data_IF_307332534754
#
_entry.id   IF_307332534754
#
_cell.length_a   1.000
_cell.length_b   1.000
_cell.length_c   1.000
_cell.angle_alpha   90.00
_cell.angle_beta   90.00
_cell.angle_gamma   90.00
#
_symmetry.space_group_name_H-M   'P 1'
#
loop_
_entity.id
_entity.type
_entity.pdbx_description
1 polymer ?
#
# COMPACT_ATOMS: atom_id res chain seq x y z
N UNK A 1 -21.18 4.75 14.94
CA UNK A 1 -19.58 4.88 15.33
C UNK A 1 -20.24 5.90 14.35
N UNK A 2 -20.03 7.41 14.08
CA UNK A 2 -20.03 8.23 13.14
C UNK A 2 -18.63 9.02 12.69
N UNK A 3 -17.87 8.66 11.10
CA UNK A 3 -17.09 9.18 10.83
C UNK A 3 -16.99 10.90 11.04
N UNK A 4 -16.49 11.84 11.01
CA UNK A 4 -16.51 13.18 10.63
C UNK A 4 -15.78 13.57 9.51
N UNK A 5 -16.24 13.88 8.42
CA UNK A 5 -15.59 14.36 7.31
C UNK A 5 -15.74 15.74 6.92
N UNK A 6 -14.57 16.02 6.39
CA UNK A 6 -14.17 17.82 5.93
C UNK A 6 -13.37 17.39 4.88
N UNK A 7 -13.85 18.37 3.85
CA UNK A 7 -13.67 18.38 2.51
C UNK A 7 -12.84 20.32 2.16
N UNK A 8 -11.78 20.21 2.10
CA UNK A 8 -10.89 21.39 1.58
C UNK A 8 -10.16 21.18 0.16
N UNK A 9 -10.43 22.13 -0.48
CA UNK A 9 -9.50 22.37 -1.47
C UNK A 9 -7.84 22.61 -0.85
N UNK A 10 -6.94 21.77 -2.17
CA UNK A 10 -5.75 21.53 -1.58
C UNK A 10 -4.58 21.53 -3.20
N UNK A 11 -3.80 22.71 -3.21
CA UNK A 11 -3.33 22.49 -4.55
C UNK A 11 -1.43 21.17 -3.85
N UNK A 12 -1.96 20.15 -4.80
CA UNK A 12 -0.90 19.35 -4.48
C UNK A 12 0.25 19.39 -5.38
N UNK A 13 -0.15 20.33 -6.45
CA UNK A 13 1.56 20.61 -7.89
C UNK A 13 0.70 19.75 -8.71
N UNK A 14 1.65 19.02 -9.54
CA UNK A 14 2.07 18.57 -10.63
C UNK A 14 1.51 17.12 -10.49
N UNK A 15 -0.04 16.89 -10.36
CA UNK A 15 -0.78 15.78 -10.66
C UNK A 15 -2.32 15.92 -11.13
N UNK A 16 -2.64 14.85 -11.44
CA UNK A 16 -3.89 14.44 -12.17
C UNK A 16 -5.47 15.51 -11.28
N UNK A 17 -6.00 15.86 -12.87
CA UNK A 17 -7.24 16.81 -12.14
C UNK A 17 -7.85 16.11 -10.90
N UNK A 18 -8.11 14.61 -11.32
CA UNK A 18 -9.26 14.15 -10.05
C UNK A 18 -8.85 13.63 -9.00
N UNK A 19 -7.11 14.11 -8.21
CA UNK A 19 -6.57 13.64 -7.44
C UNK A 19 -7.41 14.07 -6.17
N UNK A 20 -7.41 13.23 -5.44
CA UNK A 20 -7.86 13.70 -3.52
C UNK A 20 -7.14 12.44 -3.10
N UNK A 21 -6.58 13.58 -1.85
CA UNK A 21 -5.81 13.19 -0.28
C UNK A 21 -6.75 12.87 0.68
N UNK A 22 -6.62 11.69 1.35
CA UNK A 22 -7.10 11.38 2.42
C UNK A 22 -6.59 11.61 3.41
N UNK A 23 -6.25 12.19 4.40
CA UNK A 23 -6.43 12.21 5.60
C UNK A 23 -7.26 11.50 6.84
N UNK A 24 -6.77 10.45 7.40
CA UNK A 24 -7.72 9.51 8.18
C UNK A 24 -6.98 9.67 9.70
N UNK A 25 -7.67 10.05 10.65
CA UNK A 25 -7.22 10.21 11.76
C UNK A 25 -8.39 8.63 12.61
N UNK A 26 -7.29 8.15 13.14
CA UNK A 26 -8.08 6.98 13.83
C UNK A 26 -7.39 6.82 15.35
N UNK A 27 -7.70 5.71 16.08
CA UNK A 27 -6.83 5.58 17.50
C UNK A 27 -5.50 5.00 16.94
N UNK A 28 -5.14 4.63 16.15
CA UNK A 28 -3.74 3.82 15.99
C UNK A 28 -2.84 5.23 15.28
N UNK A 29 -3.20 5.88 14.70
CA UNK A 29 -2.44 6.64 14.50
C UNK A 29 -3.29 7.76 13.21
N UNK A 30 -2.48 8.60 12.27
CA UNK A 30 -2.99 8.83 10.86
C UNK A 30 -2.31 8.19 9.58
N UNK A 31 -3.71 7.96 8.88
CA UNK A 31 -3.11 7.87 8.04
C UNK A 31 -3.26 8.64 6.53
N UNK A 32 -2.26 8.59 5.44
CA UNK A 32 -2.11 9.67 4.69
C UNK A 32 -2.26 9.20 3.11
N UNK A 33 -3.45 9.53 2.30
CA UNK A 33 -3.61 8.30 0.80
C UNK A 33 -4.04 9.78 -0.20
N UNK A 34 -2.99 8.94 -1.23
CA UNK A 34 -3.65 10.17 -2.15
C UNK A 34 -3.86 9.00 -3.27
N UNK A 35 -4.88 9.35 -3.92
CA UNK A 35 -5.44 8.93 -4.84
C UNK A 35 -6.00 9.32 -5.97
N UNK A 36 -6.24 8.67 -7.66
CA UNK A 36 -6.98 10.17 -8.20
C UNK A 36 -7.86 8.65 -9.52
N UNK A 37 -9.34 9.56 -9.58
CA UNK A 37 -9.99 8.57 -10.68
C UNK A 37 -8.98 8.57 -12.31
N UNK A 38 -8.96 7.79 -12.81
CA UNK A 38 -8.31 7.67 -14.24
C UNK A 38 -9.62 7.44 -15.05
N UNK A 39 -10.48 7.44 -14.84
CA UNK A 39 -11.61 7.07 -16.19
C UNK A 39 -12.40 5.80 -15.71
N UNK A 40 -13.39 5.32 -16.28
CA UNK A 40 -14.37 4.14 -16.34
C UNK A 40 -14.47 3.25 -15.19
N UNK A 41 -14.33 4.18 -14.40
CA UNK A 41 -15.12 3.56 -12.94
C UNK A 41 -13.53 3.51 -12.31
N UNK A 42 -12.19 2.99 -13.08
CA UNK A 42 -10.94 3.09 -12.29
C UNK A 42 -10.23 3.74 -11.43
N UNK A 43 -9.94 3.55 -10.46
CA UNK A 43 -8.56 4.60 -9.85
C UNK A 43 -7.26 3.69 -9.58
N UNK A 44 -6.57 5.12 -9.22
CA UNK A 44 -5.08 4.66 -8.85
C UNK A 44 -4.80 5.35 -7.69
N UNK A 45 -4.04 4.79 -6.58
CA UNK A 45 -3.28 4.91 -5.60
C UNK A 45 -2.09 4.90 -5.56
N UNK A 46 -1.69 6.35 -5.67
CA UNK A 46 -0.36 7.04 -5.92
C UNK A 46 0.46 7.19 -4.41
N UNK A 47 0.07 7.36 -3.64
CA UNK A 47 0.82 7.65 -2.45
C UNK A 47 0.15 7.12 -1.18
N UNK A 48 0.79 6.16 -0.37
CA UNK A 48 0.33 6.15 1.30
C UNK A 48 1.64 6.41 2.62
N UNK A 49 1.17 7.36 3.05
CA UNK A 49 1.62 8.06 4.39
C UNK A 49 2.79 8.54 3.98
N UNK A 50 2.88 9.34 2.55
CA UNK A 50 3.86 10.00 1.99
C UNK A 50 4.81 9.20 1.37
N UNK A 51 4.94 7.78 1.30
CA UNK A 51 5.41 6.41 0.88
C UNK A 51 4.65 6.87 -0.89
N UNK A 52 5.41 6.76 -2.17
CA UNK A 52 4.91 6.33 -3.39
C UNK A 52 4.77 5.19 -3.63
N UNK A 53 3.93 5.00 -4.08
CA UNK A 53 3.16 3.61 -4.32
C UNK A 53 2.31 3.82 -5.54
N UNK A 54 1.77 2.41 -6.06
CA UNK A 54 0.99 2.35 -7.49
C UNK A 54 0.21 1.35 -7.91
N UNK A 55 -0.93 1.69 -6.93
CA UNK A 55 -1.54 0.00 -7.36
C UNK A 55 -3.88 0.72 -7.32
N UNK A 56 -4.48 -0.61 -7.76
CA UNK A 56 -5.32 0.23 -8.27
C UNK A 56 -6.71 -0.39 -7.30
N UNK A 57 -6.58 -1.26 -6.35
CA UNK A 57 -7.28 -1.79 -5.26
C UNK A 57 -8.73 -2.43 -5.58
N UNK A 58 -8.25 -3.30 -6.74
CA UNK A 58 -8.70 -4.05 -7.21
C UNK A 58 -8.37 -5.59 -6.97
N UNK A 59 -7.73 -5.31 -6.50
CA UNK A 59 -6.30 -6.82 -6.03
C UNK A 59 -6.59 -6.46 -4.58
N UNK A 60 -6.54 -7.71 -3.49
CA UNK A 60 -5.23 -7.49 -2.11
C UNK A 60 -4.08 -7.05 -2.54
N UNK A 61 -4.18 -5.92 -1.52
CA UNK A 61 -2.14 -5.18 -1.80
C UNK A 61 -1.70 -4.81 -0.34
N UNK A 62 -0.64 -5.35 -0.55
CA UNK A 62 0.52 -5.58 0.61
C UNK A 62 1.10 -4.55 0.22
N UNK A 63 1.97 -3.66 1.25
CA UNK A 63 2.29 -2.55 1.23
C UNK A 63 3.46 -2.32 2.13
N UNK A 64 5.06 -2.64 2.22
CA UNK A 64 5.95 -3.14 2.73
C UNK A 64 6.52 -1.62 2.67
N UNK A 65 7.23 -1.54 3.77
CA UNK A 65 8.11 -0.47 3.86
C UNK A 65 9.17 -1.01 4.55
N UNK A 66 10.64 -1.18 3.56
CA UNK A 66 11.35 -1.87 4.37
C UNK A 66 13.10 -1.02 3.75
N UNK A 67 14.16 -1.21 4.46
CA UNK A 67 15.62 -0.69 4.62
C UNK A 67 15.67 -1.26 2.83
N UNK A 68 16.35 -0.94 1.96
CA UNK A 68 17.06 -0.42 0.44
C UNK A 68 17.96 -1.48 0.89
N UNK A 69 18.43 -2.49 1.19
CA UNK A 69 19.62 -3.60 1.05
C UNK A 69 18.94 -4.73 0.68
N UNK A 70 20.24 -5.50 0.12
CA UNK A 70 20.20 -6.93 -1.07
C UNK A 70 19.14 -8.19 0.14
N UNK A 71 18.56 -9.11 -0.98
CA UNK A 71 17.83 -9.95 -0.05
C UNK A 71 16.09 -9.65 0.64
N UNK A 72 15.91 -8.57 0.96
CA UNK A 72 15.09 -8.10 1.66
C UNK A 72 13.38 -8.27 0.74
N UNK A 73 13.31 -8.41 -0.76
CA UNK A 73 12.78 -8.75 -1.88
C UNK A 73 12.77 -10.33 -1.71
N UNK A 74 13.49 -10.76 -1.57
CA UNK A 74 13.63 -12.19 -1.72
C UNK A 74 13.20 -12.79 -0.61
N UNK A 75 13.51 -12.54 0.86
CA UNK A 75 12.53 -13.06 1.97
C UNK A 75 11.26 -12.79 1.68
N UNK A 76 10.71 -11.67 1.26
CA UNK A 76 8.98 -11.06 1.04
C UNK A 76 8.66 -11.71 0.76
N UNK A 77 9.20 -12.31 -1.00
CA UNK A 77 8.50 -13.09 -1.64
C UNK A 77 9.01 -14.98 -2.05
N UNK A 78 9.66 -15.14 -0.55
CA UNK A 78 9.86 -16.08 -0.08
C UNK A 78 9.02 -16.44 0.55
N UNK A 79 8.20 -15.95 1.71
CA UNK A 79 7.42 -16.50 2.26
C UNK A 79 6.01 -16.22 1.67
N UNK A 80 5.79 -14.96 0.62
CA UNK A 80 4.48 -15.32 -0.28
C UNK A 80 4.08 -16.67 -0.77
N UNK A 81 5.48 -17.01 -1.38
CA UNK A 81 5.70 -18.54 -2.22
C UNK A 81 5.37 -19.71 -1.54
N UNK A 82 5.89 -19.94 -0.07
CA UNK A 82 6.06 -20.77 0.47
C UNK A 82 4.25 -20.67 1.01
N UNK A 83 3.54 -19.91 1.07
CA UNK A 83 2.09 -19.58 1.73
C UNK A 83 1.19 -20.39 0.49
N UNK A 84 1.77 -20.45 -0.93
CA UNK A 84 1.03 -19.74 -2.41
C UNK A 84 0.03 -18.91 -2.56
N UNK A 85 0.78 -18.07 -2.19
CA UNK A 85 0.19 -16.60 -2.53
C UNK A 85 0.97 -16.03 -4.29
N UNK A 86 0.21 -16.17 -5.35
CA UNK A 86 0.60 -15.25 -6.03
C UNK A 86 0.53 -14.40 -6.28
N UNK A 87 1.67 -13.91 -6.79
CA UNK A 87 1.81 -12.05 -7.46
C UNK A 87 1.21 -11.62 -8.73
N UNK A 88 0.32 -10.99 -8.65
CA UNK A 88 -0.36 -10.34 -10.21
C UNK A 88 0.83 -9.18 -10.03
N UNK A 89 0.87 -8.44 -9.39
CA UNK A 89 2.11 -7.24 -9.42
C UNK A 89 2.38 -6.58 -8.59
N UNK A 90 3.95 -6.78 -9.00
CA UNK A 90 4.78 -6.04 -8.18
C UNK A 90 5.68 -4.93 -8.37
N UNK A 91 5.95 -4.03 -7.62
CA UNK A 91 7.20 -2.89 -7.63
C UNK A 91 7.25 -2.41 -6.43
N UNK A 92 8.40 -1.93 -6.73
CA UNK A 92 9.57 -1.29 -5.72
C UNK A 92 10.06 0.06 -5.85
N UNK A 93 9.70 0.67 -5.08
CA UNK A 93 9.82 2.16 -4.88
C UNK A 93 11.15 2.34 -4.11
N UNK A 94 12.44 3.16 -4.66
CA UNK A 94 13.42 3.43 -4.06
C UNK A 94 13.30 4.98 -3.57
N UNK A 95 13.17 5.50 -2.37
CA UNK A 95 13.27 7.46 -2.36
C UNK A 95 14.63 7.39 -2.49
N UNK A 96 15.56 7.01 -1.17
CA UNK A 96 17.17 6.95 -1.53
C UNK A 96 18.09 5.47 -0.97
N UNK A 97 18.72 5.26 -2.30
CA UNK A 97 19.78 4.20 -2.15
C UNK A 97 20.28 3.87 -0.95
N UNK A 98 20.22 3.11 -0.10
CA UNK A 98 20.43 2.37 0.79
C UNK A 98 19.90 2.75 2.49
N UNK A 99 18.96 3.72 1.93
CA UNK A 99 17.77 3.88 3.15
C UNK A 99 16.83 3.08 3.29
N UNK A 100 15.45 3.97 2.69
CA UNK A 100 14.17 3.37 2.27
C UNK A 100 13.64 3.16 1.08
N UNK A 101 12.58 1.96 1.36
CA UNK A 101 12.45 1.76 -0.46
C UNK A 101 11.11 1.39 0.08
N UNK A 102 9.82 1.11 -0.52
CA UNK A 102 8.75 0.74 -0.21
C UNK A 102 7.97 -0.35 -1.69
N UNK A 103 7.46 -1.47 -1.00
CA UNK A 103 7.37 -2.70 -1.80
C UNK A 103 6.02 -2.95 -2.66
N UNK A 104 5.28 -2.79 -3.20
CA UNK A 104 4.06 -3.08 -3.47
C UNK A 104 3.51 -4.36 -4.46
N UNK A 105 2.33 -4.86 -3.49
CA UNK A 105 2.29 -6.52 -4.21
C UNK A 105 1.01 -6.52 -4.07
N UNK A 106 0.08 -6.63 -5.29
CA UNK A 106 -1.13 -6.99 -5.96
C UNK A 106 -1.07 -8.32 -5.67
N UNK A 107 -1.65 -9.30 -4.79
CA UNK A 107 -2.10 -10.72 -5.07
C UNK A 107 -3.64 -11.27 -5.36
N UNK A 108 -3.17 -12.31 -5.15
CA UNK A 108 -4.98 -13.15 -6.02
C UNK A 108 -5.55 -13.35 -5.01
N UNK A 109 -4.89 -13.42 -3.85
CA UNK A 109 -6.09 -14.02 -2.17
C UNK A 109 -5.76 -12.79 -1.14
N UNK A 110 -6.53 -12.63 -0.28
CA UNK A 110 -6.22 -12.33 0.79
C UNK A 110 -5.48 -12.91 1.99
N UNK A 111 -4.17 -11.99 2.90
CA UNK A 111 -2.83 -12.55 3.09
C UNK A 111 -3.59 -12.72 4.54
N UNK A 112 -3.20 -13.78 5.74
CA UNK A 112 -3.69 -13.91 6.79
C UNK A 112 -2.75 -12.93 7.77
N UNK A 113 -3.50 -12.68 8.98
CA UNK A 113 -3.17 -12.13 9.87
C UNK A 113 -1.64 -12.80 10.34
N UNK A 114 -1.48 -14.35 10.31
CA UNK A 114 -0.01 -14.92 10.37
C UNK A 114 0.80 -14.64 9.59
N UNK A 115 1.03 -14.85 8.32
CA UNK A 115 1.58 -14.29 6.84
C UNK A 115 2.49 -12.66 7.17
N UNK A 116 0.86 -11.83 7.77
CA UNK A 116 1.63 -10.60 7.80
C UNK A 116 2.58 -10.58 9.16
N UNK A 117 2.15 -11.41 10.18
CA UNK A 117 3.27 -11.68 11.44
C UNK A 117 4.72 -11.95 10.51
N UNK A 118 4.62 -12.93 9.60
CA UNK A 118 5.66 -13.33 9.52
C UNK A 118 7.06 -12.63 8.39
N UNK A 119 5.87 -11.83 8.00
CA UNK A 119 6.56 -10.51 7.18
C UNK A 119 7.06 -9.53 7.80
N UNK A 120 6.10 -9.16 8.93
CA UNK A 120 7.12 -7.77 10.03
C UNK A 120 7.98 -8.62 11.16
N UNK A 121 8.25 -9.79 10.72
CA UNK A 121 9.12 -10.26 11.52
C UNK A 121 10.83 -10.54 10.45
N UNK A 122 10.69 -10.40 9.16
CA UNK A 122 11.57 -10.03 8.45
C UNK A 122 12.77 -8.90 8.66
N UNK A 123 13.98 -8.94 9.36
CA UNK A 123 14.76 -8.10 9.77
C UNK A 123 14.91 -7.26 8.33
N UNK A 124 14.69 -5.58 8.76
CA UNK A 124 14.98 -4.77 7.52
C UNK A 124 13.59 -4.00 7.39
N UNK A 125 12.24 -4.60 7.39
CA UNK A 125 11.08 -4.61 6.99
C UNK A 125 10.61 -3.67 8.49
N UNK A 126 10.42 -2.50 7.79
CA UNK A 126 9.86 -1.38 9.24
C UNK A 126 8.00 -1.58 9.37
N UNK A 127 7.04 -1.52 8.29
CA UNK A 127 5.73 -1.30 8.52
C UNK A 127 5.50 -2.24 7.28
N UNK A 128 4.25 -3.29 7.65
CA UNK A 128 3.65 -3.99 6.76
C UNK A 128 2.36 -3.24 6.62
N UNK A 129 1.61 -3.17 5.76
CA UNK A 129 0.05 -2.74 5.68
C UNK A 129 -0.86 -3.69 4.47
N UNK A 130 -2.00 -3.88 4.70
CA UNK A 130 -2.83 -4.80 4.42
C UNK A 130 -4.10 -3.66 3.74
N UNK A 131 -4.01 -3.92 2.35
CA UNK A 131 -5.26 -2.93 1.82
C UNK A 131 -6.30 -4.35 1.22
N UNK A 132 -7.09 -4.58 1.73
CA UNK A 132 -8.29 -5.72 0.80
C UNK A 132 -9.55 -4.68 0.25
N UNK A 133 -9.61 -4.78 -1.12
CA UNK A 133 -10.77 -4.34 -1.97
C UNK A 133 -11.92 -4.94 -1.37
N UNK A 134 -12.57 -3.80 -0.94
CA UNK A 134 -13.82 -3.29 -1.47
C UNK A 134 -15.31 -5.01 -1.73
N UNK A 135 -15.69 -5.45 -0.92
CA UNK A 135 -16.55 -6.66 -1.58
C UNK A 135 -17.50 -6.09 -1.77
N UNK A 136 -18.68 -6.38 -2.91
CA UNK A 136 -19.61 -5.21 -3.53
C UNK A 136 -20.99 -5.86 -2.36
N UNK A 137 -21.18 -4.72 -2.01
CA UNK A 137 -22.42 -4.77 -0.96
C UNK A 137 -22.05 -4.81 0.22
N UNK A 138 -20.84 -4.31 0.35
CA UNK A 138 -20.42 -3.76 2.01
C UNK A 138 -20.58 -2.26 2.21
#
# INVERSE_FOLDING_TARGET
>A
MGLKIRFREADLGDVHPNTVEFVIKGKEGTYELIGSSIGGGSIEVTSVNRNTVNFTGAYPTIIVSNKDVPGVVSKVTSILYDNDINIAFMKVFRNQKGKDATMVFEVDHEVTSEIIGNLKAIEGINKVIMINPIKDGE
#
